data_IF_119747892266
#
_entry.id   IF_119747892266
#
_cell.length_a   1.000
_cell.length_b   1.000
_cell.length_c   1.000
_cell.angle_alpha   90.00
_cell.angle_beta   90.00
_cell.angle_gamma   90.00
#
_symmetry.space_group_name_H-M   'P 1'
#
loop_
_entity.id
_entity.type
_entity.pdbx_description
1 polymer ?
#
# COMPACT_ATOMS: atom_id res chain seq x y z
N UNK A 1 -27.15 11.47 0.79
CA UNK A 1 -26.62 10.51 -0.35
C UNK A 1 -25.23 9.79 -0.04
N UNK A 2 -24.68 9.83 0.50
CA UNK A 2 -23.04 9.37 0.21
C UNK A 2 -23.10 8.27 -0.78
N UNK A 3 -22.94 8.70 -2.18
CA UNK A 3 -22.90 7.75 -3.12
C UNK A 3 -21.17 7.21 -3.31
N UNK A 4 -21.16 5.75 -2.57
CA UNK A 4 -20.06 4.71 -3.01
C UNK A 4 -18.84 5.74 -2.36
N UNK A 5 -18.88 4.90 -1.18
CA UNK A 5 -17.55 5.74 -0.33
C UNK A 5 -16.37 5.10 -1.19
N UNK A 6 -15.27 5.82 -1.69
CA UNK A 6 -13.70 5.15 -2.35
C UNK A 6 -13.45 3.78 -0.96
N UNK A 7 -13.09 3.56 -1.17
CA UNK A 7 -12.31 2.52 -0.44
C UNK A 7 -11.02 3.05 0.49
N UNK A 8 -10.43 3.84 -0.45
CA UNK A 8 -9.28 4.72 -0.31
C UNK A 8 -9.30 5.94 0.86
N UNK A 9 -10.79 6.23 1.41
CA UNK A 9 -11.17 7.11 2.46
C UNK A 9 -10.87 6.28 3.88
N UNK A 10 -10.38 5.29 3.63
CA UNK A 10 -10.19 4.39 4.83
C UNK A 10 -9.02 3.76 4.84
N UNK A 11 -7.79 4.33 4.02
CA UNK A 11 -6.69 4.09 4.12
C UNK A 11 -5.68 5.16 4.75
N UNK A 12 -4.94 5.05 5.74
CA UNK A 12 -3.93 5.90 5.95
C UNK A 12 -2.63 5.56 5.45
N UNK A 13 -2.31 4.77 5.15
CA UNK A 13 -0.44 4.16 4.41
C UNK A 13 -1.20 2.81 3.57
N UNK A 14 -0.12 3.04 2.55
CA UNK A 14 0.03 2.06 1.70
C UNK A 14 1.45 2.33 1.56
N UNK A 15 2.58 1.05 1.76
CA UNK A 15 3.60 0.81 1.46
C UNK A 15 4.27 -0.83 0.85
N UNK A 16 5.24 -0.66 -0.38
CA UNK A 16 5.51 -1.87 -1.01
C UNK A 16 7.08 -2.34 -0.83
N UNK A 17 7.19 -3.68 -0.38
CA UNK A 17 8.45 -4.23 -1.15
C UNK A 17 8.18 -4.76 -2.38
N UNK A 18 8.96 -4.27 -2.75
CA UNK A 18 9.37 -5.28 -4.57
C UNK A 18 10.07 -6.66 -4.15
N UNK A 19 10.80 -6.98 -3.11
CA UNK A 19 11.55 -7.99 -3.23
C UNK A 19 11.57 -8.80 -2.13
N UNK A 20 9.97 -8.57 -1.36
CA UNK A 20 10.29 -9.41 0.37
C UNK A 20 10.81 -10.88 0.45
N UNK A 21 11.68 -10.88 1.23
CA UNK A 21 12.20 -12.06 2.12
C UNK A 21 11.97 -13.07 3.05
N UNK A 22 10.53 -12.35 3.26
CA UNK A 22 9.58 -13.01 4.18
C UNK A 22 10.03 -12.87 5.58
N UNK A 23 11.26 -11.46 6.00
CA UNK A 23 11.46 -11.35 7.32
C UNK A 23 11.86 -10.11 7.32
N UNK A 24 12.17 -9.51 6.53
CA UNK A 24 11.93 -7.73 6.68
C UNK A 24 11.48 -7.16 5.67
N UNK A 25 10.58 -6.11 6.11
CA UNK A 25 9.83 -5.48 5.09
C UNK A 25 10.62 -4.28 4.77
N UNK A 26 11.22 -4.79 3.52
CA UNK A 26 12.01 -3.15 2.66
C UNK A 26 11.01 -2.27 1.92
N UNK A 27 10.92 -0.91 2.73
CA UNK A 27 10.24 -0.08 1.86
C UNK A 27 10.32 0.50 0.73
N UNK A 28 10.26 0.12 -0.16
CA UNK A 28 10.28 0.35 -1.97
C UNK A 28 9.74 2.04 -2.43
N UNK A 29 8.12 1.73 -2.07
CA UNK A 29 7.76 2.49 -2.13
C UNK A 29 6.41 3.13 -0.68
N UNK A 30 6.38 4.19 -0.64
CA UNK A 30 5.63 4.61 0.70
C UNK A 30 4.57 6.01 0.03
N UNK A 31 3.22 5.61 0.21
CA UNK A 31 2.10 6.79 -0.36
C UNK A 31 1.17 6.79 0.85
N UNK A 32 0.69 7.94 0.88
CA UNK A 32 -0.01 8.50 2.03
C UNK A 32 -0.41 9.66 1.85
N UNK A 33 -2.37 10.00 1.96
CA UNK A 33 -2.84 11.27 1.78
C UNK A 33 -1.93 12.20 2.35
N UNK A 34 -2.33 13.31 1.33
CA UNK A 34 -1.27 14.26 1.89
C UNK A 34 -2.01 15.20 2.72
N UNK A 35 -3.11 15.38 2.07
CA UNK A 35 -4.31 16.39 2.99
C UNK A 35 -5.30 15.35 2.68
N UNK A 36 -6.64 16.29 3.96
CA UNK A 36 -7.97 15.30 3.93
C UNK A 36 -9.13 15.37 2.60
N UNK A 37 -8.30 16.09 1.86
CA UNK A 37 -9.10 15.90 0.27
C UNK A 37 -8.51 14.98 -0.61
N UNK A 38 -7.25 14.05 -0.17
CA UNK A 38 -6.56 13.22 -0.98
C UNK A 38 -6.69 12.43 -0.46
N UNK A 39 -6.32 11.46 -1.41
CA UNK A 39 -6.13 9.55 -1.49
C UNK A 39 -5.14 9.49 -1.67
N UNK A 40 -4.85 7.92 -1.16
CA UNK A 40 -3.47 7.34 -1.76
C UNK A 40 -3.58 6.95 -3.51
N UNK A 41 -2.47 6.70 -3.86
CA UNK A 41 -2.96 6.29 -5.62
C UNK A 41 -4.01 5.12 -5.56
N UNK A 42 -3.66 3.95 -5.40
CA UNK A 42 -4.24 3.16 -5.30
C UNK A 42 -4.31 2.28 -6.10
N UNK A 43 -3.29 2.63 -6.91
CA UNK A 43 -2.87 1.58 -8.13
C UNK A 43 -0.73 2.25 -8.74
N UNK A 44 -0.52 1.35 -8.47
CA UNK A 44 1.11 1.46 -8.13
C UNK A 44 1.69 0.50 -9.84
N UNK A 45 2.46 1.34 -9.68
CA UNK A 45 3.67 0.60 -11.17
C UNK A 45 4.73 0.06 -10.51
N UNK A 46 5.55 -0.33 -10.68
CA UNK A 46 7.06 -1.17 -10.36
C UNK A 46 7.49 -1.21 -10.98
N UNK A 47 8.60 -0.92 -11.53
CA UNK A 47 9.45 -1.14 -12.55
C UNK A 47 10.69 -2.30 -12.04
N UNK A 48 11.61 -2.74 -12.63
CA UNK A 48 12.56 -3.22 -12.10
C UNK A 48 12.23 -4.46 -11.19
N UNK A 49 11.66 -5.16 -11.33
CA UNK A 49 11.10 -6.09 -10.20
C UNK A 49 11.50 -7.21 -10.52
N UNK A 50 12.87 -8.12 -10.22
CA UNK A 50 13.37 -9.53 -10.09
C UNK A 50 12.88 -10.28 -10.08
N UNK A 51 13.37 -11.06 -11.39
CA UNK A 51 12.44 -12.38 -11.83
C UNK A 51 12.32 -13.36 -10.70
N UNK A 52 10.98 -13.99 -9.92
CA UNK A 52 10.72 -14.57 -8.87
C UNK A 52 10.73 -13.94 -7.61
N UNK A 53 10.94 -12.79 -7.70
CA UNK A 53 10.94 -11.51 -6.45
C UNK A 53 9.08 -11.82 -5.96
N UNK A 54 9.40 -11.96 -4.80
CA UNK A 54 7.95 -12.14 -3.80
C UNK A 54 7.87 -10.04 -4.02
N UNK A 55 6.60 -9.63 -4.09
CA UNK A 55 6.17 -8.63 -3.79
C UNK A 55 5.44 -8.58 -2.50
N UNK A 56 5.29 -7.35 -1.43
CA UNK A 56 4.57 -7.23 -0.29
C UNK A 56 4.07 -5.86 -0.41
N UNK A 57 2.72 -6.30 0.03
CA UNK A 57 2.32 -4.67 -0.10
C UNK A 57 1.42 -4.87 1.68
N UNK A 58 2.05 -3.42 1.94
CA UNK A 58 1.28 -3.35 3.68
C UNK A 58 0.35 -2.55 3.43
N UNK A 59 -1.07 -2.13 3.97
CA UNK A 59 -1.87 -1.47 4.13
C UNK A 59 -1.93 -1.16 5.79
N UNK A 60 -2.01 0.24 5.83
CA UNK A 60 -2.50 0.77 7.46
C UNK A 60 -4.33 1.68 6.93
N UNK A 61 -5.03 1.08 8.31
CA UNK A 61 -6.38 1.35 7.81
C UNK A 61 -6.33 2.94 8.60
N UNK A 62 -7.76 3.61 8.42
CA UNK A 62 -7.83 4.80 9.19
C UNK A 62 -7.53 4.50 10.87
N UNK A 63 -7.98 3.73 11.23
CA UNK A 63 -7.80 3.35 12.45
C UNK A 63 -6.26 2.17 13.20
N UNK A 64 -5.54 2.26 11.96
CA UNK A 64 -4.32 1.80 12.46
C UNK A 64 -4.00 0.18 12.32
N UNK A 65 -4.70 -0.36 11.97
CA UNK A 65 -5.15 -1.84 11.38
C UNK A 65 -3.97 -1.78 10.25
N UNK A 66 -2.59 -2.99 11.02
CA UNK A 66 -2.05 -3.62 9.23
C UNK A 66 -2.51 -4.55 8.83
N UNK A 67 -2.26 -4.56 7.41
CA UNK A 67 -2.13 -5.88 6.65
C UNK A 67 -1.37 -6.15 6.00
N UNK A 68 -1.06 -7.30 5.52
CA UNK A 68 -0.17 -7.51 5.03
C UNK A 68 -0.28 -8.51 3.44
N UNK A 69 -0.12 -8.38 2.60
CA UNK A 69 -0.60 -9.06 0.93
C UNK A 69 0.68 -9.34 0.79
N UNK A 70 1.03 -10.67 0.21
CA UNK A 70 2.41 -11.08 -0.15
C UNK A 70 1.70 -11.72 -1.67
N UNK A 71 2.12 -11.69 -2.75
CA UNK A 71 2.51 -12.40 -4.22
C UNK A 71 3.47 -12.50 -5.19
#
# INVERSE_FOLDING_TARGET
KLTKTDWRSLIEWVSLDRNYDGRTFNVYLSDIPKDIKQYVSGRYTIPNVPGGAVIALKVIDILGHETLWVK
#
